data_IF_316027924171
#
_entry.id   IF_316027924171
#
_cell.length_a   1.000
_cell.length_b   1.000
_cell.length_c   1.000
_cell.angle_alpha   90.00
_cell.angle_beta   90.00
_cell.angle_gamma   90.00
#
_symmetry.space_group_name_H-M   'P 1'
#
loop_
_entity.id
_entity.type
_entity.pdbx_description
1 polymer ?
#
# COMPACT_ATOMS: atom_id res chain seq x y z
N UNK A 1 -22.79 12.77 13.65
CA UNK A 1 -22.52 11.20 13.36
C UNK A 1 -22.45 10.48 12.52
N UNK A 2 -23.62 10.13 11.56
CA UNK A 2 -23.75 9.41 10.57
C UNK A 2 -23.29 9.50 9.70
N UNK A 3 -22.54 10.70 9.28
CA UNK A 3 -21.49 11.00 7.91
C UNK A 3 -20.39 10.75 8.36
N UNK A 4 -19.80 10.75 9.15
CA UNK A 4 -18.05 10.24 9.69
C UNK A 4 -18.37 8.91 9.34
N UNK A 5 -19.28 8.13 9.94
CA UNK A 5 -19.51 6.98 9.38
C UNK A 5 -19.30 6.35 7.86
N UNK A 6 -20.38 6.69 7.24
CA UNK A 6 -19.97 6.89 6.07
C UNK A 6 -18.99 7.31 4.92
N UNK A 7 -18.06 8.40 5.75
CA UNK A 7 -16.83 8.65 5.31
C UNK A 7 -15.67 7.54 5.46
N UNK A 8 -16.10 7.23 6.89
CA UNK A 8 -14.90 5.76 6.93
C UNK A 8 -15.18 4.76 6.29
N UNK A 9 -16.23 4.45 5.96
CA UNK A 9 -16.78 3.49 4.99
C UNK A 9 -16.57 3.46 4.04
N UNK A 10 -16.28 4.59 3.06
CA UNK A 10 -16.20 5.09 1.55
C UNK A 10 -14.35 4.67 1.75
N UNK A 11 -13.99 5.09 2.34
CA UNK A 11 -12.45 5.25 2.47
C UNK A 11 -11.58 3.85 2.57
N UNK A 12 -12.47 2.75 3.68
CA UNK A 12 -12.00 1.75 3.69
C UNK A 12 -12.19 0.32 2.51
N UNK A 13 -13.10 1.09 1.90
CA UNK A 13 -13.98 0.09 0.48
C UNK A 13 -13.97 0.24 -0.26
N UNK A 14 -14.30 1.81 -1.12
CA UNK A 14 -14.24 2.55 -2.48
C UNK A 14 -13.39 3.09 -2.51
N UNK A 15 -12.51 3.67 -1.92
CA UNK A 15 -11.42 4.47 -2.01
C UNK A 15 -10.39 3.66 -1.60
N UNK A 16 -10.05 2.91 -1.23
CA UNK A 16 -8.61 1.55 -1.38
C UNK A 16 -8.35 0.85 -2.75
N UNK A 17 -7.48 1.82 -3.04
CA UNK A 17 -6.34 0.84 -3.91
C UNK A 17 -6.27 -0.64 -3.97
N UNK A 18 -5.90 -1.25 -3.03
CA UNK A 18 -5.90 -2.89 -2.48
C UNK A 18 -7.19 -3.49 -3.04
N UNK A 19 -8.08 -2.24 -2.27
CA UNK A 19 -9.52 -3.60 -2.73
C UNK A 19 -10.27 -3.14 -4.31
N UNK A 20 -10.31 -2.11 -4.58
CA UNK A 20 -10.56 -1.44 -6.19
C UNK A 20 -10.08 -1.54 -7.20
N UNK A 21 -8.56 -1.22 -6.89
CA UNK A 21 -7.57 -1.60 -7.68
C UNK A 21 -6.88 -3.02 -7.65
N UNK A 22 -7.27 -3.75 -6.87
CA UNK A 22 -6.38 -4.82 -6.84
C UNK A 22 -4.90 -4.96 -6.73
N UNK A 23 -4.35 -3.83 -6.47
CA UNK A 23 -2.67 -3.83 -6.53
C UNK A 23 -2.58 -4.05 -4.77
N UNK A 24 -1.41 -5.04 -4.88
CA UNK A 24 -0.89 -5.49 -3.63
C UNK A 24 -1.33 -7.12 -3.35
N UNK A 25 -1.78 -7.51 -4.27
CA UNK A 25 -2.86 -8.67 -3.86
C UNK A 25 -2.35 -10.47 -3.07
N UNK A 26 -0.16 -9.86 -4.22
CA UNK A 26 0.27 -11.40 -3.30
C UNK A 26 0.75 -11.20 -1.89
N UNK A 27 1.01 -10.44 -1.63
CA UNK A 27 1.33 -10.35 0.34
C UNK A 27 -0.24 -10.25 0.90
N UNK A 28 -1.70 -9.93 0.14
CA UNK A 28 -2.68 -10.14 1.16
C UNK A 28 -3.11 -11.29 1.24
N UNK A 29 -2.87 -12.45 -0.08
CA UNK A 29 -2.86 -13.51 0.14
C UNK A 29 -2.15 -14.44 0.82
N UNK A 30 -1.18 -14.27 0.67
CA UNK A 30 0.01 -15.17 1.48
C UNK A 30 0.08 -14.58 3.03
N UNK A 31 -0.64 -13.79 3.65
CA UNK A 31 -1.11 -13.66 5.04
C UNK A 31 -2.19 -14.12 5.75
N UNK A 32 -3.01 -15.12 4.75
CA UNK A 32 -3.90 -15.41 5.50
C UNK A 32 -3.94 -16.51 5.88
N UNK A 33 -2.87 -17.35 6.20
CA UNK A 33 -2.57 -19.04 6.99
C UNK A 33 -2.56 -18.99 7.71
N UNK A 34 -1.57 -17.93 8.51
CA UNK A 34 -0.72 -18.04 10.00
C UNK A 34 -0.66 -16.17 10.56
N UNK A 35 -1.35 -16.16 11.53
CA UNK A 35 -0.98 -15.06 12.00
C UNK A 35 0.48 -14.24 12.41
N UNK A 36 1.46 -15.36 13.12
CA UNK A 36 2.75 -15.24 12.91
C UNK A 36 3.46 -15.45 11.66
N UNK A 37 2.94 -15.73 10.57
CA UNK A 37 3.04 -15.15 9.34
C UNK A 37 3.05 -13.73 8.74
N UNK A 38 1.72 -13.08 9.03
CA UNK A 38 1.45 -12.14 8.69
C UNK A 38 2.34 -11.35 9.55
N UNK A 39 2.50 -11.17 10.85
CA UNK A 39 3.11 -10.36 11.04
C UNK A 39 4.65 -9.96 11.08
N UNK A 40 5.25 -11.29 10.78
CA UNK A 40 6.95 -11.35 10.35
C UNK A 40 7.03 -10.74 8.37
N UNK A 41 5.66 -11.07 7.61
CA UNK A 41 5.62 -10.59 6.34
C UNK A 41 5.41 -8.98 6.29
N UNK A 42 4.60 -8.56 7.02
CA UNK A 42 3.68 -7.06 7.29
C UNK A 42 5.08 -6.22 7.92
N UNK A 43 5.73 -6.83 8.76
CA UNK A 43 7.02 -6.07 9.30
C UNK A 43 7.78 -6.08 8.50
N UNK A 44 8.34 -6.87 7.80
CA UNK A 44 9.71 -7.00 6.42
C UNK A 44 9.22 -6.02 5.82
N UNK A 45 7.75 -6.43 4.99
CA UNK A 45 7.25 -5.18 3.62
C UNK A 45 7.11 -3.79 4.07
N UNK A 46 6.63 -3.71 5.39
CA UNK A 46 7.28 -2.04 5.84
C UNK A 46 8.40 -1.51 6.07
N UNK A 47 9.72 -1.85 5.96
CA UNK A 47 11.18 -2.25 6.60
C UNK A 47 11.61 -1.67 4.91
N UNK A 48 11.17 -2.87 3.84
CA UNK A 48 11.65 -2.82 2.92
C UNK A 48 10.97 -1.73 2.10
N UNK A 49 9.86 -1.12 2.42
CA UNK A 49 9.37 -0.23 1.24
C UNK A 49 10.04 1.01 1.83
N UNK A 50 9.93 1.47 3.31
CA UNK A 50 10.77 2.48 3.87
C UNK A 50 11.71 2.90 3.24
N UNK A 51 12.75 2.13 3.11
CA UNK A 51 14.60 1.89 2.64
C UNK A 51 14.06 2.23 1.26
N UNK A 52 12.83 1.64 0.64
CA UNK A 52 13.05 2.00 -0.70
C UNK A 52 12.38 3.42 -1.29
N UNK A 53 11.95 3.49 -0.93
CA UNK A 53 11.19 5.23 -0.88
C UNK A 53 12.60 6.18 -0.55
N UNK A 54 12.92 5.70 0.82
CA UNK A 54 14.31 7.05 1.04
C UNK A 54 15.00 6.94 0.17
N UNK A 55 15.67 5.55 -0.81
CA UNK A 55 16.32 5.73 -1.99
C UNK A 55 15.86 6.19 -3.20
N UNK A 56 14.39 6.12 -3.47
CA UNK A 56 13.46 6.92 -4.58
C UNK A 56 13.25 8.08 -4.49
N UNK A 57 12.91 8.83 -3.23
CA UNK A 57 13.23 10.08 -3.08
C UNK A 57 14.37 10.91 -3.42
N UNK A 58 15.70 10.41 -2.50
CA UNK A 58 17.36 11.09 -3.41
C UNK A 58 17.42 11.13 -4.59
N UNK A 59 17.04 9.75 -5.38
CA UNK A 59 16.96 10.11 -7.00
C UNK A 59 15.87 10.54 -7.80
N UNK A 60 15.13 10.78 -6.96
CA UNK A 60 13.54 12.23 -7.68
C UNK A 60 14.02 12.89 -9.06
N UNK A 61 15.21 12.84 -8.63
CA UNK A 61 15.33 14.70 -9.58
C UNK A 61 15.98 14.33 -10.62
N UNK A 62 16.22 12.74 -11.04
CA UNK A 62 17.21 11.93 -12.27
C UNK A 62 15.96 12.01 -13.08
N UNK A 63 14.62 10.91 -12.34
CA UNK A 63 13.61 10.26 -12.96
C UNK A 63 12.72 11.46 -13.74
N UNK A 64 12.70 11.35 -15.24
CA UNK A 64 12.07 12.05 -16.14
C UNK A 64 10.53 11.69 -15.68
N UNK A 65 9.64 12.97 -15.72
CA UNK A 65 8.31 12.83 -14.98
C UNK A 65 6.94 11.97 -15.84
N UNK A 66 7.35 12.25 -17.30
CA UNK A 66 6.43 10.87 -17.88
C UNK A 66 6.51 9.40 -17.38
N UNK A 67 7.65 9.01 -16.39
CA UNK A 67 7.85 7.37 -16.52
C UNK A 67 7.07 7.86 -14.99
N UNK A 68 6.24 8.70 -14.14
CA UNK A 68 5.90 8.10 -12.91
C UNK A 68 4.35 7.84 -13.06
N UNK A 69 3.53 7.00 -12.61
CA UNK A 69 3.00 6.62 -13.18
C UNK A 69 1.26 7.60 -13.06
N UNK A 70 1.08 8.07 -13.94
CA UNK A 70 -0.23 8.70 -13.66
C UNK A 70 -1.38 7.90 -14.10
N UNK A 71 -1.63 7.72 -12.46
CA UNK A 71 -2.88 7.08 -12.26
C UNK A 71 -3.87 8.19 -11.17
#
# INVERSE_FOLDING_TARGET
>A
MKRLWKLFTKGLIVENPLLMLMIGLCSAVAVTTSIANAIGMGGAMIFVIVFAEVVISLFRKLIPNDVRIPI
#
